data_IF_846466666908
#
_entry.id   IF_846466666908
#
_cell.length_a   1.000
_cell.length_b   1.000
_cell.length_c   1.000
_cell.angle_alpha   90.00
_cell.angle_beta   90.00
_cell.angle_gamma   90.00
#
_symmetry.space_group_name_H-M   'P 1'
#
loop_
_entity.id
_entity.type
_entity.pdbx_description
1 polymer ?
#
# COMPACT_ATOMS: atom_id res chain seq x y z
N UNK A 1 17.58 19.72 2.37
CA UNK A 1 17.54 18.80 3.23
C UNK A 1 17.55 18.74 4.16
N UNK A 2 15.89 18.36 4.77
CA UNK A 2 15.08 18.35 6.19
C UNK A 2 16.33 17.16 7.11
N UNK A 3 16.55 17.26 8.03
CA UNK A 3 17.67 16.20 9.05
C UNK A 3 16.72 15.50 9.33
N UNK A 4 15.78 15.08 9.24
CA UNK A 4 14.93 13.81 9.57
C UNK A 4 15.47 12.75 8.99
N UNK A 5 15.42 11.86 9.76
CA UNK A 5 15.50 9.94 9.66
C UNK A 5 13.98 10.14 8.65
N UNK A 6 14.08 9.29 7.33
CA UNK A 6 12.77 8.89 6.53
C UNK A 6 11.98 7.99 7.75
N UNK A 7 10.81 7.85 7.18
CA UNK A 7 9.99 6.95 7.98
C UNK A 7 10.16 5.73 7.80
N UNK A 8 10.59 5.15 6.39
CA UNK A 8 11.06 3.72 5.84
C UNK A 8 12.36 3.83 5.28
N UNK A 9 13.48 3.16 4.89
CA UNK A 9 14.46 3.06 3.80
C UNK A 9 14.68 1.48 3.44
N UNK A 10 14.59 1.62 2.05
CA UNK A 10 14.95 0.42 2.02
C UNK A 10 16.41 0.26 0.88
N UNK A 11 17.25 -1.13 0.87
CA UNK A 11 18.38 -0.71 0.24
C UNK A 11 17.92 -2.74 0.70
N UNK A 12 17.62 -3.56 -1.02
CA UNK A 12 17.75 -5.26 -0.49
C UNK A 12 17.46 -5.11 -2.31
N UNK A 13 18.14 -6.23 -2.35
CA UNK A 13 17.74 -7.65 -3.31
C UNK A 13 16.97 -8.81 -2.85
N UNK A 14 15.85 -9.01 -3.84
CA UNK A 14 15.00 -10.38 -3.38
C UNK A 14 14.56 -11.51 -4.44
N UNK A 15 13.82 -12.25 -4.17
CA UNK A 15 13.77 -13.37 -5.42
C UNK A 15 13.30 -14.69 -4.72
N UNK A 16 13.17 -15.74 -5.75
CA UNK A 16 12.00 -17.07 -4.99
C UNK A 16 13.63 -17.73 -5.83
N UNK A 17 13.69 -19.21 -5.28
CA UNK A 17 14.72 -20.36 -5.93
C UNK A 17 14.83 -20.29 -7.59
N UNK A 18 13.61 -20.04 -8.44
CA UNK A 18 13.03 -20.39 -9.78
C UNK A 18 13.84 -18.91 -10.50
N UNK A 19 13.99 -17.86 -9.70
CA UNK A 19 14.16 -16.66 -10.24
C UNK A 19 14.74 -15.87 -9.05
N UNK A 20 15.49 -16.12 -8.91
CA UNK A 20 16.49 -15.90 -7.44
C UNK A 20 17.02 -14.52 -7.70
N UNK A 21 16.89 -13.00 -8.49
CA UNK A 21 16.94 -11.74 -8.70
C UNK A 21 15.57 -10.76 -9.31
N UNK A 22 14.83 -11.02 -8.78
CA UNK A 22 13.21 -10.42 -8.92
C UNK A 22 13.95 -8.89 -8.63
N UNK A 23 14.10 -8.64 -7.56
CA UNK A 23 14.68 -7.32 -7.34
C UNK A 23 15.81 -7.10 -6.74
N UNK A 24 16.45 -6.37 -7.28
CA UNK A 24 18.36 -6.25 -7.32
C UNK A 24 18.60 -4.84 -7.38
N UNK A 25 19.40 -4.89 -5.66
CA UNK A 25 19.56 -3.48 -5.23
C UNK A 25 19.12 -2.45 -5.29
N UNK A 26 17.20 -2.74 -4.88
CA UNK A 26 16.45 -1.75 -5.02
C UNK A 26 16.96 -0.78 -3.46
N UNK A 27 16.89 0.51 -3.98
CA UNK A 27 16.88 1.71 -2.75
C UNK A 27 15.69 2.93 -3.56
N UNK A 28 15.28 3.10 -2.07
CA UNK A 28 14.83 4.10 -1.80
C UNK A 28 14.33 4.65 -0.84
N UNK A 29 13.38 5.71 -0.27
CA UNK A 29 13.74 6.25 0.63
C UNK A 29 12.28 6.67 0.70
N UNK A 30 11.05 6.26 2.01
CA UNK A 30 9.90 7.05 1.98
C UNK A 30 9.91 8.21 3.50
N UNK A 31 9.07 8.90 3.36
CA UNK A 31 9.04 10.79 4.34
C UNK A 31 7.95 10.39 5.16
N UNK A 32 8.04 10.19 6.29
CA UNK A 32 6.39 10.94 7.00
C UNK A 32 5.98 11.50 6.35
N UNK A 33 4.43 10.97 6.49
CA UNK A 33 3.62 11.80 5.62
C UNK A 33 3.39 12.01 4.36
N UNK A 34 4.13 11.16 3.30
CA UNK A 34 5.16 11.46 1.81
C UNK A 34 3.85 10.01 1.22
N UNK A 35 3.17 10.47 0.40
CA UNK A 35 2.95 9.39 -1.08
C UNK A 35 3.63 9.48 -1.88
N UNK A 36 4.29 8.08 -1.62
CA UNK A 36 5.46 7.65 -2.77
C UNK A 36 4.76 6.87 -3.85
N UNK A 37 4.89 7.02 -5.03
CA UNK A 37 4.54 6.21 -6.26
C UNK A 37 5.74 5.12 -6.73
N UNK A 38 5.01 3.66 -6.55
CA UNK A 38 5.88 2.86 -6.93
C UNK A 38 5.76 2.19 -8.40
N UNK A 39 6.11 2.82 -9.68
CA UNK A 39 5.85 2.24 -10.99
C UNK A 39 6.40 1.47 -11.37
N UNK A 40 5.87 0.60 -12.36
CA UNK A 40 6.54 -0.67 -12.98
C UNK A 40 5.89 -1.46 -14.07
N UNK A 41 6.00 -2.22 -14.80
CA UNK A 41 5.60 -3.18 -15.60
C UNK A 41 5.23 -4.03 -15.20
N UNK A 42 4.04 -4.54 -15.43
CA UNK A 42 3.45 -6.35 -14.69
C UNK A 42 4.74 -7.06 -14.89
N UNK A 43 5.07 -7.39 -13.39
CA UNK A 43 6.34 -8.63 -13.56
C UNK A 43 7.81 -7.95 -13.33
N UNK A 44 7.68 -6.49 -13.18
CA UNK A 44 8.72 -5.70 -12.63
C UNK A 44 9.27 -6.31 -11.27
N UNK A 45 8.29 -6.74 -10.51
CA UNK A 45 8.87 -7.32 -8.83
C UNK A 45 7.70 -6.19 -7.40
N UNK A 46 7.37 -5.41 -8.12
CA UNK A 46 6.05 -4.28 -7.31
C UNK A 46 5.74 -5.40 -5.87
N UNK A 47 4.82 -6.16 -6.01
CA UNK A 47 4.56 -6.64 -5.46
C UNK A 47 5.40 -7.59 -4.39
N UNK A 48 6.27 -7.81 -5.02
CA UNK A 48 7.57 -8.76 -4.57
C UNK A 48 8.04 -7.74 -3.37
N UNK A 49 8.28 -6.86 -3.75
CA UNK A 49 9.04 -5.46 -3.00
C UNK A 49 7.89 -5.27 -1.70
N UNK A 50 6.56 -5.35 -1.62
CA UNK A 50 5.61 -5.05 -0.88
C UNK A 50 5.79 -6.67 0.19
N UNK A 51 5.85 -7.33 -0.47
CA UNK A 51 5.91 -8.71 0.42
C UNK A 51 6.85 -8.65 1.50
N UNK A 52 8.47 -8.20 0.60
CA UNK A 52 9.55 -8.51 1.17
C UNK A 52 9.26 -7.02 2.13
N UNK A 53 9.34 -6.21 2.17
CA UNK A 53 8.99 -4.98 3.28
C UNK A 53 7.75 -5.53 4.33
N UNK A 54 6.68 -6.45 3.96
CA UNK A 54 6.01 -7.34 5.19
C UNK A 54 6.76 -8.14 5.92
N UNK A 55 7.72 -8.81 5.38
CA UNK A 55 8.48 -9.99 5.66
C UNK A 55 7.47 -11.12 5.06
N UNK A 56 6.64 -10.85 4.51
CA UNK A 56 6.31 -12.06 3.83
C UNK A 56 6.25 -12.76 2.61
N UNK A 57 7.63 -12.45 2.16
CA UNK A 57 8.02 -12.73 0.95
C UNK A 57 8.66 -14.59 1.22
N UNK A 58 9.19 -14.94 2.31
CA UNK A 58 9.44 -16.26 3.31
C UNK A 58 8.32 -17.20 2.78
N UNK A 59 7.49 -17.19 3.24
CA UNK A 59 6.12 -18.06 2.84
C UNK A 59 5.29 -18.29 1.80
N UNK A 60 6.39 -17.26 0.45
CA UNK A 60 6.18 -17.34 -0.58
C UNK A 60 7.16 -18.56 -1.25
N UNK A 61 8.26 -19.05 0.13
CA UNK A 61 9.12 -19.38 -0.72
C UNK A 61 10.52 -18.80 -1.37
N UNK A 62 10.43 -17.54 -1.25
CA UNK A 62 11.54 -16.40 -1.52
C UNK A 62 12.53 -16.09 -0.26
N UNK A 63 13.04 -15.52 -0.73
CA UNK A 63 14.24 -14.52 0.68
C UNK A 63 14.56 -13.57 0.14
N UNK A 64 14.96 -12.63 1.01
CA UNK A 64 15.26 -11.14 1.08
C UNK A 64 16.97 -10.76 1.85
N UNK A 65 17.61 -10.05 1.17
CA UNK A 65 18.45 -10.11 1.62
C UNK A 65 18.96 -8.28 1.89
N UNK A 66 19.63 -7.46 2.30
CA UNK A 66 19.81 -6.20 2.67
C UNK A 66 18.77 -5.96 3.59
N UNK A 67 18.71 -4.33 4.03
CA UNK A 67 18.58 -3.65 5.07
C UNK A 67 16.88 -3.24 4.73
N UNK A 68 16.22 -3.42 5.28
CA UNK A 68 14.46 -2.72 5.60
C UNK A 68 14.98 -1.65 7.11
N UNK A 69 15.16 -0.30 6.70
CA UNK A 69 14.69 0.37 8.21
C UNK A 69 13.18 0.98 8.27
N UNK A 70 12.83 0.62 9.23
CA UNK A 70 11.19 1.38 9.41
C UNK A 70 11.66 2.08 10.92
N UNK A 71 11.20 3.48 10.81
CA UNK A 71 11.44 4.19 12.45
C UNK A 71 12.18 3.68 13.00
N UNK A 72 13.69 3.57 12.48
CA UNK A 72 14.73 3.11 13.01
C UNK A 72 15.30 1.87 13.30
N UNK A 73 14.24 0.87 12.85
CA UNK A 73 14.53 -0.47 13.29
C UNK A 73 14.18 -1.08 11.72
N UNK A 74 15.82 -2.29 11.86
CA UNK A 74 15.65 -3.07 10.63
C UNK A 74 14.72 -4.22 10.64
N UNK A 75 13.71 -4.27 9.71
CA UNK A 75 12.40 -4.83 10.00
C UNK A 75 13.13 -6.75 9.32
N UNK A 76 14.25 -6.52 8.47
CA UNK A 76 14.86 -7.75 8.54
C UNK A 76 15.62 -8.88 9.62
N UNK A 77 15.87 -8.16 10.24
CA UNK A 77 16.01 -9.20 11.69
C UNK A 77 14.99 -9.26 12.70
N UNK A 78 13.87 -8.52 12.52
CA UNK A 78 12.84 -8.84 13.17
C UNK A 78 12.20 -9.99 13.00
N UNK A 79 12.38 -11.28 14.62
CA UNK A 79 11.20 -12.39 14.66
C UNK A 79 10.11 -12.38 14.14
N UNK A 80 9.33 -13.38 13.95
CA UNK A 80 7.95 -13.28 13.22
C UNK A 80 6.88 -12.58 14.54
N UNK A 81 7.65 -12.73 15.47
CA UNK A 81 6.65 -12.24 16.84
C UNK A 81 6.58 -11.12 16.63
N UNK A 82 7.87 -10.16 16.26
CA UNK A 82 7.93 -8.68 16.71
C UNK A 82 7.19 -8.01 14.98
N UNK A 83 7.44 -8.58 14.14
CA UNK A 83 6.54 -8.82 12.62
C UNK A 83 5.18 -8.28 12.96
N UNK A 84 4.38 -9.20 13.59
CA UNK A 84 3.31 -9.24 13.87
C UNK A 84 3.02 -7.93 14.46
N UNK A 85 3.85 -7.61 15.48
CA UNK A 85 3.26 -6.13 16.16
C UNK A 85 3.56 -4.94 15.00
N UNK A 86 4.14 -4.99 14.14
CA UNK A 86 4.32 -3.99 13.43
C UNK A 86 3.53 -4.45 11.73
N UNK A 87 2.92 -5.57 11.45
CA UNK A 87 1.60 -5.61 10.44
C UNK A 87 0.72 -5.31 11.07
N UNK A 88 0.06 -4.73 9.93
CA UNK A 88 -1.81 -4.39 10.62
C UNK A 88 -1.57 -3.10 11.63
N UNK A 89 -0.99 -2.92 12.63
CA UNK A 89 -0.59 -1.89 13.43
C UNK A 89 0.34 -0.88 13.29
N UNK A 90 1.49 -0.69 12.63
CA UNK A 90 1.89 0.14 12.16
C UNK A 90 2.55 0.35 10.59
N UNK A 91 2.17 -0.65 9.66
CA UNK A 91 2.55 -0.89 8.29
C UNK A 91 1.32 -1.39 8.36
N UNK A 92 0.15 -0.72 7.48
CA UNK A 92 -1.28 -1.31 6.91
C UNK A 92 -1.12 -1.81 5.19
N UNK A 93 -1.49 -2.65 4.96
CA UNK A 93 -1.86 -3.30 3.73
C UNK A 93 -2.70 -3.28 2.77
N UNK A 94 -2.96 -2.96 2.19
CA UNK A 94 -4.47 -2.87 0.85
C UNK A 94 -3.87 -4.11 0.04
N UNK A 95 -3.99 -4.71 -0.37
CA UNK A 95 -4.15 -5.60 -1.41
C UNK A 95 -4.31 -5.90 -2.91
N UNK A 96 -4.14 -6.36 -3.72
CA UNK A 96 -4.58 -5.83 -5.17
C UNK A 96 -5.84 -6.20 -5.59
N UNK A 97 -6.44 -7.18 -4.63
CA UNK A 97 -7.79 -7.48 -5.43
C UNK A 97 -8.33 -7.81 -3.59
N UNK A 98 -9.43 -7.31 -3.66
CA UNK A 98 -10.85 -7.35 -2.43
C UNK A 98 -11.28 -8.62 -2.78
N UNK A 99 -11.95 -9.51 -3.49
CA UNK A 99 -12.66 -10.64 -3.78
C UNK A 99 -11.39 -11.81 -3.13
N UNK A 100 -10.20 -11.87 -3.40
CA UNK A 100 -9.36 -12.37 -2.78
C UNK A 100 -8.54 -12.63 -1.10
N UNK A 101 -9.22 -11.32 -0.82
CA UNK A 101 -8.62 -10.73 0.48
C UNK A 101 -9.64 -10.82 1.59
N UNK A 102 -10.81 -10.83 1.48
CA UNK A 102 -11.44 -10.91 2.24
C UNK A 102 -12.58 -12.14 2.84
N UNK A 103 -12.37 -12.91 3.74
CA UNK A 103 -12.86 -14.12 3.69
C UNK A 103 -14.63 -14.49 3.34
N UNK A 104 -15.16 -14.38 2.11
CA UNK A 104 -16.41 -14.92 2.13
C UNK A 104 -17.56 -15.22 3.10
N UNK A 105 -17.03 -16.53 3.61
CA UNK A 105 -17.28 -17.03 4.36
C UNK A 105 -17.93 -16.14 6.35
N UNK A 106 -17.09 -15.00 5.93
CA UNK A 106 -17.66 -14.60 7.44
C UNK A 106 -18.02 -13.35 7.02
N UNK A 107 -18.73 -12.59 7.86
CA UNK A 107 -19.17 -11.32 7.73
C UNK A 107 -18.53 -10.16 8.18
N UNK A 108 -18.25 -8.86 7.51
CA UNK A 108 -17.45 -7.90 7.69
C UNK A 108 -17.19 -7.62 8.86
N UNK A 109 -18.43 -7.33 9.94
CA UNK A 109 -18.02 -6.90 11.65
C UNK A 109 -17.23 -7.96 12.12
N UNK A 110 -17.42 -9.46 11.71
CA UNK A 110 -16.37 -10.86 12.01
C UNK A 110 -14.71 -10.28 11.88
N UNK A 111 -14.70 -10.24 10.08
CA UNK A 111 -13.16 -9.46 9.77
C UNK A 111 -12.80 -8.26 10.53
N UNK A 112 -13.43 -7.49 10.98
CA UNK A 112 -13.25 -6.20 11.87
C UNK A 112 -13.02 -6.29 13.03
N UNK A 113 -13.86 -7.19 13.60
CA UNK A 113 -13.29 -7.93 15.27
C UNK A 113 -11.96 -8.82 15.24
N UNK A 114 -11.84 -9.43 14.51
CA UNK A 114 -10.45 -10.07 14.22
C UNK A 114 -9.29 -9.46 13.48
N UNK A 115 -9.10 -8.59 12.67
CA UNK A 115 -8.42 -7.55 12.84
C UNK A 115 -8.01 -6.67 14.10
N UNK A 116 -9.08 -6.25 14.96
CA UNK A 116 -8.79 -5.53 15.64
C UNK A 116 -8.10 -6.29 16.72
N UNK A 117 -8.59 -7.26 17.49
CA UNK A 117 -7.96 -8.52 18.88
C UNK A 117 -6.71 -8.71 18.26
N UNK A 118 -5.93 -9.03 16.77
CA UNK A 118 -5.04 -9.17 16.63
C UNK A 118 -3.87 -8.12 17.06
N UNK A 119 -4.38 -6.95 18.04
CA UNK A 119 -3.52 -5.70 18.61
C UNK A 119 -3.96 -4.55 19.54
N UNK A 120 -5.31 -5.70 19.47
CA UNK A 120 -6.09 -4.94 20.91
C UNK A 120 -7.39 -5.27 21.55
N UNK A 121 -7.50 -4.96 23.11
CA UNK A 121 -8.07 -5.82 23.71
C UNK A 121 -8.86 -5.00 23.92
N UNK A 122 -9.49 -3.84 23.34
CA UNK A 122 -10.81 -2.66 23.87
C UNK A 122 -11.79 -3.69 24.28
N UNK A 123 -12.72 -2.44 24.71
CA UNK A 123 -13.93 -3.06 25.38
C UNK A 123 -14.91 -3.01 23.93
N UNK A 124 -15.96 -3.88 23.37
CA UNK A 124 -17.13 -3.94 22.57
C UNK A 124 -17.75 -2.98 22.29
N UNK A 125 -18.44 -2.12 22.78
CA UNK A 125 -18.94 -0.69 22.64
C UNK A 125 -17.80 0.10 21.93
N UNK A 126 -16.90 0.42 22.52
CA UNK A 126 -16.10 1.65 21.67
C UNK A 126 -15.33 1.02 20.47
N UNK A 127 -14.72 -0.39 20.54
CA UNK A 127 -14.77 -1.18 19.31
C UNK A 127 -15.64 -0.78 18.39
N UNK A 128 -16.64 -0.90 18.36
CA UNK A 128 -18.26 -1.28 17.68
C UNK A 128 -18.14 0.69 16.93
N UNK A 129 -18.36 1.60 17.54
CA UNK A 129 -18.19 2.74 17.66
C UNK A 129 -17.23 3.42 16.75
N UNK A 130 -15.35 2.74 16.84
CA UNK A 130 -14.21 3.29 16.21
C UNK A 130 -14.84 2.36 14.61
N UNK A 131 -15.70 1.06 14.33
CA UNK A 131 -15.65 0.50 13.18
C UNK A 131 -16.85 1.31 12.29
N UNK A 132 -17.97 1.55 13.04
CA UNK A 132 -18.43 2.94 11.92
C UNK A 132 -18.14 3.82 11.92
N UNK A 133 -17.14 4.83 12.93
CA UNK A 133 -16.51 6.01 12.45
C UNK A 133 -15.76 5.54 11.49
N UNK A 134 -14.72 4.34 11.19
CA UNK A 134 -13.72 4.23 10.22
C UNK A 134 -14.89 4.08 8.70
N UNK A 135 -15.73 3.12 9.33
CA UNK A 135 -16.39 2.65 7.59
C UNK A 135 -17.10 5.05 6.72
N UNK A 136 -17.48 5.69 7.71
CA UNK A 136 -17.80 6.85 7.74
C UNK A 136 -16.59 7.31 7.23
N UNK A 137 -15.69 7.50 7.52
CA UNK A 137 -14.02 7.99 6.89
C UNK A 137 -13.61 7.68 5.09
N UNK A 138 -13.99 6.39 5.13
CA UNK A 138 -14.03 5.51 3.75
C UNK A 138 -14.91 5.86 3.09
N UNK A 139 -16.31 6.34 3.15
CA UNK A 139 -17.50 6.44 2.56
C UNK A 139 -18.28 5.40 2.35
N UNK A 140 -18.15 4.63 3.19
CA UNK A 140 -19.17 3.58 3.57
C UNK A 140 -20.06 4.16 4.48
N UNK A 141 -21.23 3.12 4.18
CA UNK A 141 -22.34 3.23 5.04
C UNK A 141 -22.17 3.15 6.67
N UNK A 142 -22.05 3.96 7.86
CA UNK A 142 -21.67 4.12 8.87
C UNK A 142 -22.68 3.23 9.80
N UNK A 143 -23.20 1.91 9.40
CA UNK A 143 -24.37 1.01 9.88
C UNK A 143 -24.20 -0.39 10.17
N UNK A 144 -24.88 -0.53 11.25
CA UNK A 144 -24.62 -2.35 12.04
C UNK A 144 -25.24 -2.82 10.75
N UNK A 145 -26.34 -2.80 9.66
CA UNK A 145 -26.38 -3.49 9.13
C UNK A 145 -25.40 -3.70 7.87
N UNK A 146 -24.72 -2.56 7.59
CA UNK A 146 -23.09 -2.67 6.58
C UNK A 146 -22.62 -3.88 7.57
N UNK A 147 -22.32 -3.66 8.64
CA UNK A 147 -21.26 -4.88 9.72
C UNK A 147 -21.93 -6.24 9.48
N UNK A 148 -22.84 -6.22 9.36
CA UNK A 148 -23.84 -7.89 8.97
C UNK A 148 -23.78 -8.02 7.82
N UNK A 149 -23.60 -7.55 6.71
CA UNK A 149 -23.11 -8.07 5.59
C UNK A 149 -22.16 -9.14 5.44
N UNK A 150 -22.12 -9.88 4.00
CA UNK A 150 -20.39 -10.46 3.69
C UNK A 150 -20.43 -10.11 2.87
N UNK A 151 -18.94 -10.33 2.57
CA UNK A 151 -17.82 -9.51 1.39
C UNK A 151 -18.99 -9.66 -0.16
N UNK A 152 -19.37 -11.06 -0.62
CA UNK A 152 -20.23 -11.05 -1.40
C UNK A 152 -21.35 -10.43 -1.66
N UNK A 153 -22.19 -9.66 -1.12
CA UNK A 153 -22.92 -8.39 -0.94
C UNK A 153 -22.40 -7.09 -1.15
N UNK A 154 -21.20 -7.17 -1.45
CA UNK A 154 -20.68 -5.90 -1.46
C UNK A 154 -20.17 -5.65 -3.32
N UNK A 155 -20.50 -4.26 -3.80
CA UNK A 155 -19.63 -4.01 -5.05
C UNK A 155 -18.21 -3.73 -4.75
N UNK A 156 -17.76 -4.02 -5.88
CA UNK A 156 -15.61 -4.11 -5.82
C UNK A 156 -15.55 -3.01 -5.26
N UNK A 157 -16.02 -1.71 -5.63
CA UNK A 157 -15.62 -0.46 -4.85
C UNK A 157 -16.03 -0.57 -3.27
N UNK A 158 -16.73 -1.03 -3.27
CA UNK A 158 -17.42 -0.80 -1.48
C UNK A 158 -16.24 -1.93 -1.07
N UNK A 159 -15.57 -3.16 -1.78
CA UNK A 159 -14.86 -3.97 -1.23
C UNK A 159 -13.79 -3.30 -1.07
N UNK A 160 -13.51 -2.35 -1.73
CA UNK A 160 -12.10 -1.88 -2.06
C UNK A 160 -11.65 -0.90 -0.79
N UNK A 161 -12.73 -0.28 -0.58
CA UNK A 161 -12.77 0.93 0.37
C UNK A 161 -13.07 0.15 2.01
N UNK A 162 -13.17 -0.95 2.25
CA UNK A 162 -13.67 -2.16 2.82
C UNK A 162 -11.92 -2.17 3.45
N UNK A 163 -11.37 -2.50 2.73
CA UNK A 163 -9.79 -3.11 2.71
C UNK A 163 -9.25 -2.01 3.17
N UNK A 164 -9.61 -0.73 2.99
CA UNK A 164 -8.77 0.41 2.84
C UNK A 164 -8.92 0.83 4.87
N UNK A 165 -10.24 0.49 4.90
CA UNK A 165 -10.78 0.69 6.13
C UNK A 165 -9.92 -0.02 7.09
N UNK A 166 -10.31 -1.04 6.59
CA UNK A 166 -9.31 -2.77 7.82
C UNK A 166 -7.75 -1.92 7.63
N UNK A 167 -6.95 -1.56 6.69
CA UNK A 167 -5.62 -1.35 6.88
C UNK A 167 -5.43 -0.26 7.69
N UNK A 168 -6.10 0.75 7.90
CA UNK A 168 -5.88 2.17 8.71
C UNK A 168 -6.61 1.71 10.04
N UNK A 169 -7.36 0.59 10.38
CA UNK A 169 -8.33 0.43 11.51
C UNK A 169 -7.18 0.93 13.06
N UNK A 170 -5.74 0.18 12.79
CA UNK A 170 -4.52 1.44 14.17
C UNK A 170 -4.26 2.05 13.56
N UNK A 171 -4.62 2.96 12.77
CA UNK A 171 -3.63 3.98 12.61
C UNK A 171 -2.40 4.30 12.35
N UNK A 172 -1.95 3.22 11.64
CA UNK A 172 -0.36 3.20 10.76
C UNK A 172 -0.03 4.52 10.52
N UNK A 173 1.07 4.22 10.50
CA UNK A 173 2.51 5.15 10.08
C UNK A 173 2.41 5.17 8.80
N UNK A 174 2.10 3.94 8.12
CA UNK A 174 2.71 3.24 6.95
C UNK A 174 1.53 2.79 6.34
N UNK A 175 0.86 2.96 5.33
CA UNK A 175 0.16 2.06 4.01
C UNK A 175 0.78 1.51 2.99
N UNK A 176 0.58 0.30 2.67
CA UNK A 176 1.48 -0.06 1.33
C UNK A 176 0.27 -0.38 0.60
N UNK A 177 0.19 0.17 -0.34
CA UNK A 177 -1.56 -0.12 -1.33
C UNK A 177 -0.59 -0.97 -2.62
N UNK A 178 -1.05 -2.26 -2.58
CA UNK A 178 -1.10 -2.96 -4.08
C UNK A 178 -1.62 -2.61 -4.94
N UNK A 179 -1.77 -1.63 -6.16
CA UNK A 179 -2.46 -2.10 -7.34
C UNK A 179 -3.89 -1.60 -6.58
N UNK A 180 -4.03 -0.81 -5.95
CA UNK A 180 -5.60 -0.60 -5.30
C UNK A 180 -6.91 -0.07 -6.14
N UNK A 181 -6.48 0.33 -6.93
CA UNK A 181 -7.58 0.53 -8.43
C UNK A 181 -7.59 -0.36 -9.51
N UNK A 182 -6.64 -1.12 -9.66
CA UNK A 182 -6.39 -1.92 -10.95
C UNK A 182 -8.22 -2.86 -11.64
N UNK A 183 -8.74 -3.18 -10.53
CA UNK A 183 -10.07 -3.53 -10.54
C UNK A 183 -11.47 -2.62 -10.53
N UNK A 184 -10.83 -1.46 -10.59
CA UNK A 184 -12.03 -0.51 -10.38
C UNK A 184 -12.69 0.48 -11.77
N UNK A 185 -13.65 0.99 -12.16
CA UNK A 185 -14.05 1.58 -12.94
C UNK A 185 -13.39 3.38 -12.96
N UNK A 186 -13.25 4.02 -13.92
CA UNK A 186 -12.91 5.05 -14.10
C UNK A 186 -12.86 6.25 -12.93
N UNK A 187 -14.40 6.42 -12.31
CA UNK A 187 -15.28 7.12 -11.52
C UNK A 187 -15.01 6.71 -10.28
N UNK A 188 -14.48 5.27 -9.97
CA UNK A 188 -14.58 4.57 -8.61
C UNK A 188 -13.28 4.77 -8.49
N UNK A 189 -11.78 4.85 -9.04
CA UNK A 189 -11.02 4.83 -8.73
C UNK A 189 -10.64 6.28 -8.50
N UNK A 190 -11.22 7.49 -9.30
CA UNK A 190 -10.69 8.81 -8.91
C UNK A 190 -11.04 9.29 -7.71
N UNK A 191 -12.36 8.21 -7.06
CA UNK A 191 -12.90 8.40 -5.67
C UNK A 191 -12.10 7.68 -4.63
N UNK A 192 -11.60 6.68 -4.60
CA UNK A 192 -10.36 6.43 -4.22
C UNK A 192 -8.83 7.03 -4.12
N UNK A 193 -8.52 7.45 -5.10
CA UNK A 193 -7.61 8.37 -5.05
C UNK A 193 -7.72 9.49 -4.41
N UNK A 194 -9.27 10.24 -4.29
CA UNK A 194 -9.72 10.98 -3.60
C UNK A 194 -9.24 10.79 -2.12
N UNK A 195 -9.77 9.60 -1.54
CA UNK A 195 -9.54 8.65 -0.25
C UNK A 195 -8.22 9.05 0.25
N UNK A 196 -7.22 8.38 -0.41
CA UNK A 196 -6.02 8.16 0.26
C UNK A 196 -5.59 9.43 -0.01
N UNK A 197 -5.68 10.63 -0.78
CA UNK A 197 -5.53 11.95 -0.38
C UNK A 197 -5.85 12.64 1.10
N UNK A 198 -7.14 12.12 1.17
CA UNK A 198 -8.09 12.79 2.08
C UNK A 198 -7.15 11.68 3.56
N UNK A 199 -7.00 10.44 3.94
CA UNK A 199 -6.46 9.95 4.56
C UNK A 199 -5.27 10.27 5.14
N UNK A 200 -4.36 10.31 4.16
CA UNK A 200 -3.09 11.03 4.01
C UNK A 200 -2.74 12.29 4.74
N UNK A 201 -3.26 13.37 4.69
CA UNK A 201 -3.68 14.63 5.05
C UNK A 201 -4.41 14.41 6.27
N UNK A 202 -5.15 13.45 6.90
CA UNK A 202 -5.94 13.83 8.00
C UNK A 202 -5.80 12.29 9.26
N UNK A 203 -4.63 11.53 8.95
CA UNK A 203 -3.81 10.43 9.61
C UNK A 203 -2.39 10.77 9.72
N UNK A 204 -1.95 12.23 8.55
CA UNK A 204 -0.20 12.53 8.43
C UNK A 204 0.48 11.25 8.25
N UNK A 205 -0.37 10.15 7.68
CA UNK A 205 0.35 8.65 7.40
C UNK A 205 0.80 8.19 6.02
N UNK A 206 2.16 7.84 5.67
CA UNK A 206 2.80 8.12 4.87
C UNK A 206 2.09 6.82 3.80
N UNK A 207 2.24 6.73 2.72
CA UNK A 207 1.52 5.69 1.23
C UNK A 207 2.53 5.10 0.35
N UNK A 208 3.14 4.22 0.34
CA UNK A 208 3.84 3.58 -0.33
C UNK A 208 2.70 3.20 -1.56
N UNK A 209 2.71 3.68 -2.64
CA UNK A 209 1.47 3.67 -3.24
C UNK A 209 1.80 2.77 -4.58
N UNK A 210 1.46 1.25 -4.74
CA UNK A 210 1.81 0.80 -6.03
C UNK A 210 1.38 0.84 -7.03
N UNK A 211 1.30 1.28 -8.46
CA UNK A 211 0.48 1.01 -9.28
C UNK A 211 1.21 0.67 -10.76
N UNK A 212 0.49 0.25 -11.85
CA UNK A 212 0.99 0.31 -13.02
C UNK A 212 0.82 1.73 -14.29
N UNK A 213 -0.58 2.18 -13.78
CA UNK A 213 -1.32 3.63 -14.14
C UNK A 213 -0.65 4.79 -13.68
N UNK A 214 0.38 5.27 -14.64
CA UNK A 214 0.83 6.09 -14.47
C UNK A 214 -0.01 7.73 -14.21
N UNK A 215 -1.04 7.83 -14.63
CA UNK A 215 -1.91 8.75 -14.22
C UNK A 215 -2.74 8.72 -12.60
N UNK A 216 -2.79 7.87 -12.49
CA UNK A 216 -3.07 7.70 -10.96
C UNK A 216 -2.07 8.32 -9.97
N UNK A 217 -1.00 7.62 -10.54
CA UNK A 217 0.04 8.27 -9.86
C UNK A 217 0.61 9.37 -9.77
N UNK A 218 0.56 10.29 -11.25
CA UNK A 218 0.50 11.75 -11.25
C UNK A 218 -0.71 12.58 -10.38
N UNK A 219 -1.76 11.78 -10.04
CA UNK A 219 -2.73 12.37 -9.69
C UNK A 219 -2.57 12.16 -7.91
N UNK A 220 -1.92 11.92 -7.59
CA UNK A 220 -1.64 10.84 -6.39
C UNK A 220 -0.14 11.37 -5.45
N UNK A 221 0.35 11.09 -6.09
CA UNK A 221 1.75 10.65 -5.44
C UNK A 221 2.62 12.23 -5.41
N UNK A 222 3.32 12.84 -4.32
CA UNK A 222 3.95 13.79 -4.23
C UNK A 222 5.88 13.18 -4.74
N UNK A 223 6.06 11.93 -5.00
CA UNK A 223 7.52 11.55 -5.52
C UNK A 223 6.49 10.29 -6.20
N UNK A 224 7.90 9.80 -6.84
CA UNK A 224 7.90 8.93 -8.13
C UNK A 224 8.90 8.19 -7.86
N UNK A 225 9.07 6.31 -7.82
CA UNK A 225 10.13 5.46 -7.85
C UNK A 225 9.88 4.73 -9.35
N UNK A 226 10.87 4.72 -9.88
CA UNK A 226 10.54 4.06 -11.28
C UNK A 226 11.24 2.61 -11.09
N UNK A 227 10.55 1.00 -11.37
CA UNK A 227 10.72 -0.01 -11.00
C UNK A 227 10.78 -0.58 -12.51
N UNK A 228 12.04 -0.77 -13.29
CA UNK A 228 12.34 -1.58 -14.16
C UNK A 228 13.22 -2.58 -14.01
N UNK A 229 13.10 -4.05 -14.39
CA UNK A 229 13.84 -5.20 -14.37
C UNK A 229 14.38 -5.50 -13.03
N UNK A 230 13.70 -5.15 -12.13
CA UNK A 230 13.98 -5.39 -10.95
C UNK A 230 14.93 -4.15 -10.00
N UNK A 231 14.67 -3.36 -10.70
CA UNK A 231 16.09 -1.85 -10.16
C UNK A 231 15.05 -0.85 -9.68
N UNK A 232 15.41 0.23 -8.94
CA UNK A 232 14.98 1.64 -9.46
C UNK A 232 15.74 2.20 -10.32
N UNK A 233 15.38 2.59 -11.31
CA UNK A 233 16.18 3.48 -12.34
C UNK A 233 16.17 4.78 -12.24
N UNK A 234 14.81 5.54 -11.99
CA UNK A 234 14.57 6.60 -11.42
C UNK A 234 13.79 7.04 -10.08
N UNK A 235 13.93 7.87 -9.12
CA UNK A 235 13.24 8.29 -8.19
C UNK A 235 13.64 9.93 -8.37
N UNK A 236 12.20 10.19 -8.12
CA UNK A 236 11.88 12.00 -8.35
C UNK A 236 10.82 12.52 -8.06
N UNK A 237 10.83 14.00 -7.73
CA UNK A 237 9.37 14.67 -7.71
C UNK A 237 8.39 14.44 -8.58
N UNK A 238 6.99 13.93 -8.15
CA UNK A 238 6.22 13.70 -9.50
C UNK A 238 5.94 14.77 -10.92
N UNK A 239 6.09 16.26 -10.29
CA UNK A 239 6.53 16.65 -11.66
C UNK A 239 7.82 16.48 -12.24
N UNK A 240 8.57 16.10 -11.51
CA UNK A 240 10.22 16.29 -12.41
C UNK A 240 10.18 15.07 -13.09
N UNK A 241 9.29 14.15 -12.72
CA UNK A 241 9.57 12.28 -13.40
C UNK A 241 8.66 12.49 -14.59
N UNK A 242 7.69 13.25 -14.58
CA UNK A 242 6.54 13.30 -15.72
C UNK A 242 7.13 14.23 -16.92
N UNK A 243 7.88 15.68 -16.32
CA UNK A 243 8.05 16.69 -17.37
C UNK A 243 9.50 16.67 -17.59
N UNK A 244 10.55 16.03 -17.02
CA UNK A 244 11.66 15.80 -17.53
C UNK A 244 12.58 14.76 -17.14
N UNK A 245 12.23 13.45 -17.55
CA UNK A 245 12.38 12.20 -17.48
C UNK A 245 13.67 11.63 -17.35
N UNK A 246 14.76 11.57 -16.85
CA UNK A 246 16.26 11.43 -17.35
C UNK A 246 16.48 9.72 -17.49
N UNK A 247 15.60 8.54 -17.39
CA UNK A 247 16.34 7.47 -17.21
C UNK A 247 15.16 7.46 -18.67
N UNK A 248 15.67 6.64 -20.02
CA UNK A 248 15.26 6.42 -21.33
C UNK A 248 14.32 5.44 -21.18
N UNK A 249 13.82 4.68 -20.04
CA UNK A 249 12.75 3.70 -19.73
C UNK A 249 11.31 4.59 -19.35
N UNK A 250 11.94 5.20 -18.66
CA UNK A 250 10.89 6.53 -17.88
C UNK A 250 10.25 7.32 -18.99
N UNK A 251 11.27 7.47 -20.18
CA UNK A 251 10.16 8.63 -21.07
C UNK A 251 10.13 8.03 -21.84
N UNK A 252 9.99 6.60 -22.25
CA UNK A 252 9.14 5.51 -22.98
C UNK A 252 7.88 4.98 -22.44
N UNK A 253 7.84 5.22 -21.15
CA UNK A 253 6.74 5.15 -20.50
C UNK A 253 5.83 6.36 -20.17
N UNK A 254 6.43 7.70 -19.96
CA UNK A 254 5.73 8.90 -20.54
C UNK A 254 5.04 9.06 -21.60
N UNK A 255 6.20 8.59 -22.64
CA UNK A 255 5.71 8.94 -23.89
C UNK A 255 4.41 8.25 -24.73
N UNK A 256 4.31 7.22 -23.96
CA UNK A 256 3.36 5.88 -23.97
C UNK A 256 1.86 6.92 -23.53
N UNK A 257 1.89 7.58 -22.53
CA UNK A 257 0.38 8.24 -22.18
C UNK A 257 -0.04 9.04 -23.56
N UNK A 258 -1.54 8.76 -23.25
CA UNK A 258 -2.39 10.17 -23.84
C UNK A 258 -1.90 11.15 -24.20
N UNK A 259 -1.98 11.74 -24.63
CA UNK A 259 -1.33 13.20 -25.24
C UNK A 259 -2.44 14.01 -24.82
N UNK A 260 -1.61 14.62 -23.69
CA UNK A 260 -3.06 15.58 -22.95
C UNK A 260 -3.45 15.01 -21.37
N UNK A 261 -2.41 14.31 -20.60
CA UNK A 261 -2.95 14.05 -19.50
C UNK A 261 -3.02 15.64 -18.39
N UNK A 262 -2.61 16.53 -18.80
CA UNK A 262 -2.59 18.19 -18.23
C UNK A 262 -3.12 19.10 -18.71
#
# INVERSE_FOLDING_TARGET
MNGYAPLLSVRLSAGYPARPAVLRDVCFDVEPGEILGLVGESGSGKSTLALAILQLLGYRGGSVSGEIQFQGHDLVRLREKEMRSVRGRQIGFVPQSPGSSLNPALRIGTQFNEAWAAHSNGAMPQRRANFLSLLESVSLPPEESFLGRYPGELSVGQAQRLLIAMSILHKPSLVIADEPTSALDVVTQAEVLKLFSRLNHGLKMAVLYISHDLLSVSALCHRVAILHEGQIVECGPTEQIFRDPQHAYTRRLIEALPKNPF
#
